data_IF_560729451895
#
_entry.id   IF_560729451895
#
_cell.length_a   1.000
_cell.length_b   1.000
_cell.length_c   1.000
_cell.angle_alpha   90.00
_cell.angle_beta   90.00
_cell.angle_gamma   90.00
#
_symmetry.space_group_name_H-M   'P 1'
#
loop_
_entity.id
_entity.type
_entity.pdbx_description
1 polymer ?
#
# COMPACT_ATOMS: atom_id res chain seq x y z
N UNK A 1 15.07 -16.56 8.92
CA UNK A 1 14.52 -15.08 8.65
C UNK A 1 14.80 -14.88 7.30
N UNK A 2 15.54 -15.06 6.28
CA UNK A 2 15.89 -14.11 5.27
C UNK A 2 14.51 -14.63 3.79
N UNK A 3 14.19 -16.11 4.23
CA UNK A 3 13.38 -16.13 3.43
C UNK A 3 12.11 -15.79 3.41
N UNK A 4 11.58 -14.80 4.81
CA UNK A 4 10.49 -13.64 4.51
C UNK A 4 10.74 -13.00 3.68
N UNK A 5 12.18 -11.86 3.59
CA UNK A 5 11.74 -10.61 2.84
C UNK A 5 12.14 -10.83 1.48
N UNK A 6 12.21 -12.54 0.72
CA UNK A 6 12.36 -12.19 -0.55
C UNK A 6 11.45 -11.81 -1.66
N UNK A 7 10.34 -12.56 -1.08
CA UNK A 7 8.92 -12.24 -1.74
C UNK A 7 8.88 -10.74 -2.14
N UNK A 8 8.53 -9.86 -0.55
CA UNK A 8 8.12 -8.45 -0.53
C UNK A 8 8.93 -7.77 -1.35
N UNK A 9 10.64 -8.27 -1.35
CA UNK A 9 11.40 -7.10 -1.64
C UNK A 9 11.12 -7.49 -3.50
N UNK A 10 11.28 -8.63 -3.73
CA UNK A 10 10.70 -9.00 -5.77
C UNK A 10 9.87 -7.89 -6.00
N UNK A 11 8.64 -8.26 -4.98
CA UNK A 11 7.62 -7.46 -5.29
C UNK A 11 7.64 -5.82 -5.72
N UNK A 12 8.62 -5.58 -4.00
CA UNK A 12 8.97 -3.90 -4.73
C UNK A 12 9.65 -3.82 -6.08
N UNK A 13 10.08 -4.40 -6.42
CA UNK A 13 11.50 -4.25 -7.40
C UNK A 13 10.40 -5.07 -8.57
N UNK A 14 9.72 -5.24 -9.17
CA UNK A 14 8.88 -5.15 -10.19
C UNK A 14 7.63 -4.63 -10.56
N UNK A 15 7.39 -4.03 -9.11
CA UNK A 15 6.28 -2.65 -9.55
C UNK A 15 7.57 -1.38 -10.24
N UNK A 16 8.22 -1.44 -9.02
CA UNK A 16 9.58 -0.04 -9.29
C UNK A 16 10.17 0.07 -10.86
N UNK A 17 10.16 -1.17 -11.34
CA UNK A 17 10.78 -1.64 -12.79
C UNK A 17 9.97 -1.39 -13.53
N UNK A 18 8.07 -1.17 -13.45
CA UNK A 18 6.90 -1.08 -14.16
C UNK A 18 6.91 -2.30 -15.04
N UNK A 19 7.15 -3.79 -14.38
CA UNK A 19 6.99 -5.59 -14.35
C UNK A 19 5.93 -6.00 -15.15
N UNK A 20 5.01 -5.53 -13.86
CA UNK A 20 3.51 -5.52 -14.48
C UNK A 20 2.97 -5.00 -14.90
N UNK A 21 2.88 -3.72 -15.53
CA UNK A 21 2.35 -2.89 -16.26
C UNK A 21 2.89 -3.26 -17.53
N UNK A 22 4.31 -3.63 -18.04
CA UNK A 22 4.65 -4.39 -19.38
C UNK A 22 3.77 -5.27 -19.59
N UNK A 23 3.76 -6.13 -18.36
CA UNK A 23 3.01 -7.93 -19.14
C UNK A 23 1.42 -7.14 -19.25
N UNK A 24 1.01 -6.32 -18.70
CA UNK A 24 -0.49 -6.03 -18.59
C UNK A 24 -0.22 -5.15 -20.37
N UNK A 25 0.12 -4.78 -20.78
CA UNK A 25 0.41 -4.10 -22.32
C UNK A 25 0.43 -5.05 -23.04
N UNK A 26 0.98 -6.13 -22.96
CA UNK A 26 1.60 -7.29 -24.04
C UNK A 26 2.18 -7.10 -25.20
N UNK A 27 3.51 -6.12 -24.49
CA UNK A 27 4.48 -5.35 -24.96
C UNK A 27 5.37 -5.96 -25.27
N UNK A 28 5.93 -6.79 -26.31
CA UNK A 28 6.73 -7.89 -27.15
C UNK A 28 8.04 -7.35 -26.01
N UNK A 29 8.63 -8.69 -25.64
CA UNK A 29 10.23 -8.48 -25.21
C UNK A 29 10.54 -7.79 -23.97
N UNK A 30 9.91 -8.05 -22.83
CA UNK A 30 9.68 -7.89 -21.39
C UNK A 30 11.10 -6.91 -21.11
N UNK A 31 11.95 -7.68 -21.41
CA UNK A 31 13.55 -7.05 -21.15
C UNK A 31 14.34 -6.23 -21.28
N UNK A 32 13.82 -6.38 -22.79
CA UNK A 32 13.77 -4.88 -23.85
C UNK A 32 12.91 -3.40 -23.67
N UNK A 33 12.32 -3.53 -22.48
CA UNK A 33 11.88 -2.19 -22.40
C UNK A 33 12.15 -1.35 -21.44
N UNK A 34 12.51 -2.44 -20.54
CA UNK A 34 13.27 -2.14 -19.33
C UNK A 34 14.43 -0.74 -19.26
N UNK A 35 14.57 0.25 -18.30
CA UNK A 35 14.95 1.29 -18.49
C UNK A 35 16.70 1.28 -18.51
N UNK A 36 17.40 -0.18 -18.00
CA UNK A 36 18.87 -0.50 -17.96
C UNK A 36 18.04 -1.85 -18.52
N UNK A 37 19.11 -2.13 -19.82
CA UNK A 37 19.00 -3.64 -20.62
C UNK A 37 20.41 -4.28 -20.41
N UNK A 38 20.78 -4.97 -20.20
CA UNK A 38 21.81 -6.12 -20.40
C UNK A 38 21.72 -7.30 -20.59
N UNK A 39 23.18 -8.06 -20.95
CA UNK A 39 22.85 -9.69 -21.18
C UNK A 39 22.47 -10.71 -19.90
N UNK A 40 22.39 -9.67 -18.80
CA UNK A 40 21.92 -10.78 -17.62
C UNK A 40 20.49 -10.35 -17.10
N UNK A 41 19.84 -9.30 -18.59
CA UNK A 41 18.56 -9.04 -17.85
C UNK A 41 17.63 -10.24 -17.93
N UNK A 42 17.56 -10.83 -18.92
CA UNK A 42 16.19 -11.59 -19.70
C UNK A 42 16.48 -12.92 -18.16
N UNK A 43 17.80 -13.02 -17.45
CA UNK A 43 17.84 -14.02 -16.71
C UNK A 43 17.17 -13.45 -15.22
N UNK A 44 17.64 -12.47 -14.84
CA UNK A 44 16.95 -12.00 -13.71
C UNK A 44 15.70 -11.91 -13.80
N UNK A 45 15.05 -11.18 -15.15
CA UNK A 45 13.58 -10.88 -14.67
C UNK A 45 13.18 -12.36 -14.64
N UNK A 46 13.37 -13.50 -15.56
CA UNK A 46 12.97 -14.97 -15.30
C UNK A 46 12.83 -15.60 -13.82
N UNK A 47 14.13 -15.43 -13.50
CA UNK A 47 14.01 -15.59 -12.04
C UNK A 47 13.30 -14.86 -10.92
N UNK A 48 12.74 -13.86 -11.30
CA UNK A 48 11.98 -12.85 -10.76
C UNK A 48 10.17 -13.41 -10.61
N UNK A 49 9.92 -13.45 -12.07
CA UNK A 49 8.86 -13.82 -12.28
C UNK A 49 8.77 -15.14 -11.86
N UNK A 50 9.27 -15.79 -12.06
CA UNK A 50 9.07 -17.68 -11.27
C UNK A 50 8.91 -17.46 -9.70
N UNK A 51 9.65 -17.12 -8.93
CA UNK A 51 9.62 -16.27 -7.77
C UNK A 51 7.63 -16.04 -7.43
N UNK A 52 7.41 -14.59 -8.28
CA UNK A 52 6.24 -13.87 -8.16
C UNK A 52 5.07 -15.43 -8.62
N UNK A 53 5.38 -15.81 -9.38
CA UNK A 53 4.51 -17.20 -9.93
C UNK A 53 4.55 -18.23 -8.87
N UNK A 54 5.76 -18.73 -8.36
CA UNK A 54 5.51 -19.76 -7.38
C UNK A 54 4.68 -19.23 -5.62
N UNK A 55 4.31 -17.49 -5.77
CA UNK A 55 3.46 -17.06 -4.99
C UNK A 55 1.93 -16.59 -5.47
N UNK A 56 1.23 -17.33 -6.62
CA UNK A 56 0.49 -17.18 -7.37
C UNK A 56 0.06 -15.34 -7.43
N UNK A 57 1.18 -15.18 -8.10
CA UNK A 57 0.92 -13.20 -8.27
C UNK A 57 0.79 -13.62 -9.69
N UNK A 58 1.80 -14.24 -10.34
CA UNK A 58 1.62 -14.88 -12.00
C UNK A 58 1.46 -16.20 -12.05
N UNK A 59 0.96 -16.76 -13.17
CA UNK A 59 0.73 -17.92 -13.80
C UNK A 59 2.20 -17.81 -14.19
N UNK A 60 2.64 -19.21 -14.19
CA UNK A 60 4.07 -20.18 -15.83
C UNK A 60 3.25 -20.96 -16.19
N UNK A 61 3.70 -20.74 -17.67
CA UNK A 61 3.60 -22.03 -18.65
C UNK A 61 4.93 -22.29 -18.92
N UNK A 62 4.98 -24.12 -19.38
CA UNK A 62 5.85 -24.23 -20.26
C UNK A 62 5.59 -24.07 -21.64
N UNK A 63 6.22 -23.22 -22.68
CA UNK A 63 6.12 -23.68 -23.97
C UNK A 63 7.12 -24.62 -24.74
N UNK A 64 7.16 -25.55 -24.73
CA UNK A 64 8.48 -25.79 -25.84
C UNK A 64 8.33 -25.81 -27.51
N UNK A 65 9.39 -25.08 -27.72
CA UNK A 65 9.65 -24.70 -29.37
C UNK A 65 9.67 -26.55 -29.62
N UNK A 66 8.50 -26.49 -30.89
CA UNK A 66 9.18 -27.82 -31.80
C UNK A 66 10.25 -27.88 -32.53
N UNK A 67 10.46 -26.95 -32.80
CA UNK A 67 11.96 -27.24 -33.82
C UNK A 67 13.16 -27.68 -33.28
N UNK A 68 12.99 -26.92 -31.79
CA UNK A 68 14.66 -27.28 -31.29
C UNK A 68 14.69 -28.30 -29.75
N UNK A 69 13.06 -28.46 -29.31
CA UNK A 69 12.85 -29.40 -28.33
C UNK A 69 13.82 -28.37 -26.99
N UNK A 70 13.47 -26.66 -27.05
CA UNK A 70 13.97 -25.73 -26.07
C UNK A 70 12.46 -25.79 -25.28
N UNK A 71 12.55 -25.30 -23.81
CA UNK A 71 11.61 -25.10 -23.20
C UNK A 71 11.73 -23.72 -22.62
N UNK A 72 10.21 -22.83 -23.17
CA UNK A 72 10.76 -21.53 -22.34
C UNK A 72 9.72 -21.17 -21.61
N UNK A 73 9.86 -20.20 -20.28
CA UNK A 73 9.15 -20.22 -19.49
C UNK A 73 8.06 -19.14 -19.74
N UNK A 74 6.56 -19.28 -19.94
CA UNK A 74 5.88 -18.10 -20.21
C UNK A 74 4.82 -17.21 -19.24
N UNK A 75 4.82 -16.01 -18.62
CA UNK A 75 4.16 -15.45 -17.58
C UNK A 75 2.96 -14.78 -17.61
N UNK A 76 2.15 -15.09 -16.90
CA UNK A 76 0.61 -14.28 -17.16
C UNK A 76 0.90 -13.91 -15.60
N UNK A 77 -0.61 -12.64 -15.69
CA UNK A 77 -0.99 -11.85 -14.49
C UNK A 77 -2.12 -12.91 -14.18
N UNK A 78 -1.78 -12.83 -12.72
CA UNK A 78 -2.92 -13.88 -12.30
C UNK A 78 -4.13 -12.95 -11.36
N UNK A 79 -4.83 -13.24 -10.45
CA UNK A 79 -6.33 -12.78 -10.31
C UNK A 79 -5.71 -11.62 -8.96
N UNK A 80 -5.13 -12.26 -8.51
CA UNK A 80 -4.16 -11.35 -7.31
C UNK A 80 -3.22 -10.56 -7.37
N UNK A 81 -2.57 -10.45 -8.52
CA UNK A 81 -1.85 -9.33 -9.51
C UNK A 81 -2.89 -8.02 -9.53
N UNK A 82 -3.86 -8.00 -9.89
CA UNK A 82 -4.67 -6.86 -9.91
C UNK A 82 -5.08 -5.98 -8.71
N UNK A 83 -4.49 -6.39 -7.99
CA UNK A 83 -4.91 -5.21 -6.60
C UNK A 83 -3.64 -4.31 -6.85
N UNK A 84 -2.70 -4.56 -7.14
CA UNK A 84 -1.04 -4.07 -7.76
C UNK A 84 -1.38 -2.66 -8.59
N UNK A 85 -2.33 -3.05 -9.64
CA UNK A 85 -2.72 -2.05 -10.52
C UNK A 85 -4.03 -1.01 -10.23
N UNK A 86 -4.12 -0.40 -10.58
CA UNK A 86 -5.28 1.22 -10.33
C UNK A 86 -6.33 0.35 -10.88
N UNK A 87 -7.60 -0.09 -9.63
CA UNK A 87 -8.93 0.08 -9.96
C UNK A 87 -9.92 1.17 -11.21
N UNK A 88 -10.70 0.99 -11.09
CA UNK A 88 -11.39 1.82 -11.40
C UNK A 88 -11.65 3.00 -10.64
N UNK A 89 -11.51 3.27 -9.64
CA UNK A 89 -11.68 4.74 -8.73
C UNK A 89 -9.94 4.79 -8.49
N UNK A 90 -9.22 3.95 -9.63
CA UNK A 90 -7.11 5.30 -9.69
C UNK A 90 -6.86 4.76 -8.63
N UNK A 91 -7.19 3.73 -7.66
CA UNK A 91 -6.50 3.59 -6.45
C UNK A 91 -5.71 1.97 -6.01
N UNK A 92 -4.69 1.41 -5.89
CA UNK A 92 -4.44 0.30 -5.60
C UNK A 92 -3.41 -0.30 -4.35
N UNK A 93 -2.83 -1.05 -3.99
CA UNK A 93 -2.00 -1.93 -2.83
C UNK A 93 -0.70 -1.50 -3.37
N UNK A 94 -0.25 -1.05 -4.60
CA UNK A 94 0.96 -0.59 -4.89
C UNK A 94 2.08 -0.13 -4.20
N UNK A 95 1.05 1.63 -3.69
CA UNK A 95 2.08 2.32 -2.79
C UNK A 95 2.06 1.87 -1.22
N UNK A 96 0.86 1.02 -0.81
CA UNK A 96 0.89 0.60 0.55
C UNK A 96 2.05 -0.73 0.54
N UNK A 97 2.41 -1.41 -0.44
CA UNK A 97 3.64 -2.20 -0.64
C UNK A 97 4.81 -1.80 -0.45
N UNK A 98 4.81 -0.77 -0.86
CA UNK A 98 5.74 -0.02 -1.52
C UNK A 98 6.55 0.89 0.00
N UNK A 99 5.35 1.53 0.29
CA UNK A 99 5.79 1.84 2.13
C UNK A 99 6.42 0.84 2.97
N UNK A 100 5.73 -0.03 3.15
CA UNK A 100 5.69 -0.89 4.00
C UNK A 100 7.62 -1.58 3.86
N UNK A 101 7.51 -1.62 2.77
CA UNK A 101 9.32 -1.91 2.24
C UNK A 101 10.47 -1.18 2.11
N UNK A 102 9.63 0.52 2.50
CA UNK A 102 10.57 1.55 2.68
C UNK A 102 11.61 1.83 3.88
N UNK A 103 12.73 2.31 4.05
CA UNK A 103 13.37 2.35 4.94
C UNK A 103 12.87 3.83 6.03
N UNK A 104 12.21 4.21 5.51
CA UNK A 104 10.92 4.86 5.91
C UNK A 104 9.54 4.87 6.93
N UNK A 105 9.52 3.61 6.72
CA UNK A 105 8.41 3.21 7.06
C UNK A 105 8.28 3.35 8.81
N UNK A 106 7.28 3.45 9.12
CA UNK A 106 6.69 3.25 10.77
C UNK A 106 7.51 2.65 12.00
N UNK A 107 7.68 1.43 11.53
CA UNK A 107 8.15 0.35 12.30
C UNK A 107 9.85 0.94 12.70
N UNK A 108 10.29 0.89 11.11
CA UNK A 108 11.72 1.19 11.12
C UNK A 108 12.09 3.26 11.68
N UNK A 109 11.12 4.01 11.78
CA UNK A 109 11.73 4.81 12.27
C UNK A 109 11.41 5.21 13.36
N UNK A 110 10.40 4.20 14.06
CA UNK A 110 10.30 4.67 15.72
C UNK A 110 11.92 3.50 16.32
N UNK A 111 11.84 2.65 15.10
CA UNK A 111 12.65 1.88 16.11
C UNK A 111 14.42 2.40 15.95
N UNK A 112 14.79 3.49 15.04
CA UNK A 112 16.16 3.64 15.02
C UNK A 112 15.91 5.63 15.34
N UNK A 113 15.03 5.85 15.28
CA UNK A 113 15.41 7.52 15.95
C UNK A 113 14.06 7.84 17.11
N UNK A 114 13.24 6.96 17.51
CA UNK A 114 11.98 7.46 18.45
C UNK A 114 11.34 8.37 17.93
N UNK A 115 11.00 8.67 16.42
CA UNK A 115 10.51 9.53 16.01
C UNK A 115 9.14 8.95 15.49
N UNK A 116 7.92 9.03 15.73
CA UNK A 116 6.55 9.15 15.34
C UNK A 116 6.56 8.78 13.30
N UNK A 117 5.60 8.18 12.86
CA UNK A 117 6.20 8.15 11.65
C UNK A 117 5.48 9.30 10.99
N UNK A 118 4.55 10.40 11.05
CA UNK A 118 4.26 11.12 10.51
C UNK A 118 5.13 12.28 10.75
N UNK A 119 5.81 12.79 12.01
CA UNK A 119 7.04 13.44 12.27
C UNK A 119 8.39 13.27 10.66
N UNK A 120 8.36 11.91 10.84
CA UNK A 120 9.68 11.52 9.98
C UNK A 120 8.86 11.93 8.64
N UNK A 121 7.75 11.29 7.92
CA UNK A 121 7.17 11.35 6.84
C UNK A 121 6.85 13.15 6.51
N UNK A 122 6.84 13.90 7.13
CA UNK A 122 6.70 15.69 6.78
C UNK A 122 8.07 15.82 7.15
N UNK A 123 9.07 15.02 7.55
CA UNK A 123 10.44 15.87 6.90
C UNK A 123 11.16 15.48 5.21
N UNK A 124 10.59 14.03 4.54
CA UNK A 124 10.43 14.21 3.74
C UNK A 124 9.64 13.77 2.56
N UNK A 125 10.18 14.56 1.60
CA UNK A 125 8.34 15.45 0.50
C UNK A 125 8.25 13.82 -0.59
N UNK A 126 9.06 13.08 -0.95
CA UNK A 126 9.21 11.99 -1.32
C UNK A 126 8.25 10.58 -0.50
N UNK A 127 8.41 10.84 1.00
CA UNK A 127 8.55 9.59 1.95
C UNK A 127 6.72 10.23 2.29
N UNK A 128 6.51 11.77 2.48
CA UNK A 128 5.22 12.21 2.68
C UNK A 128 4.10 12.40 1.75
N UNK A 129 4.76 12.00 0.42
CA UNK A 129 4.12 11.75 -1.00
C UNK A 129 3.48 10.30 -0.79
N UNK A 130 4.39 9.48 -0.81
CA UNK A 130 4.62 8.39 -0.75
C UNK A 130 3.19 7.60 0.44
N UNK A 131 3.87 7.69 1.22
CA UNK A 131 2.81 7.57 2.81
C UNK A 131 1.08 8.37 2.75
N UNK A 132 1.39 9.31 2.21
CA UNK A 132 -0.52 10.25 2.19
C UNK A 132 -1.53 8.83 0.82
N UNK A 133 -0.49 8.40 -0.50
CA UNK A 133 -0.70 8.15 -1.55
C UNK A 133 -1.29 6.63 -0.85
N UNK A 134 -0.16 5.74 -0.43
CA UNK A 134 -0.61 4.78 0.46
C UNK A 134 -1.92 4.33 1.32
N UNK A 135 -1.92 5.76 1.75
CA UNK A 135 -2.93 6.17 3.20
C UNK A 135 -4.43 6.23 2.25
N UNK A 136 -4.26 7.11 0.93
CA UNK A 136 -5.61 7.88 0.15
C UNK A 136 -6.21 5.99 0.00
N UNK A 137 -4.96 5.44 -1.15
CA UNK A 137 -5.55 4.14 -1.62
C UNK A 137 -5.96 3.25 -0.87
N UNK A 138 -5.45 3.04 0.05
CA UNK A 138 -5.70 1.56 0.81
C UNK A 138 -7.12 1.84 1.77
N UNK A 139 -7.50 3.35 2.28
CA UNK A 139 -8.71 3.49 2.56
C UNK A 139 -9.98 3.66 1.36
N UNK A 140 -9.48 3.91 0.28
CA UNK A 140 -10.58 3.71 -1.09
C UNK A 140 -10.87 2.67 -1.03
N UNK A 141 -9.47 1.39 -1.38
CA UNK A 141 -10.21 0.26 -1.46
C UNK A 141 -10.83 -0.58 -0.24
N UNK A 142 -10.98 -0.30 1.30
CA UNK A 142 -11.16 -0.92 2.44
C UNK A 142 -12.76 0.24 2.38
N UNK A 143 -13.02 1.28 2.65
CA UNK A 143 -14.45 1.81 2.98
C UNK A 143 -15.19 1.84 1.77
N UNK A 144 -15.21 1.18 0.42
CA UNK A 144 -16.05 1.00 -0.88
C UNK A 144 -16.67 -0.52 -0.17
N UNK A 145 -15.54 -1.55 0.54
CA UNK A 145 -16.16 -2.55 1.26
C UNK A 145 -17.11 -2.26 2.70
N UNK A 146 -16.42 -1.33 3.16
CA UNK A 146 -17.13 -1.19 4.64
C UNK A 146 -18.59 -0.85 4.46
N UNK A 147 -18.29 0.46 3.47
CA UNK A 147 -20.02 0.64 3.09
C UNK A 147 -20.92 0.29 2.37
N UNK A 148 -20.73 -1.49 2.13
CA UNK A 148 -21.38 -2.21 1.85
C UNK A 148 -22.20 -3.02 2.51
N UNK A 149 -21.97 -2.75 3.92
CA UNK A 149 -21.95 -3.88 4.85
C UNK A 149 -22.17 -3.34 6.29
N UNK A 150 -21.17 -1.90 6.21
CA UNK A 150 -21.78 -1.01 7.51
C UNK A 150 -22.94 -0.08 7.23
N UNK A 151 -23.91 -0.33 8.42
CA UNK A 151 -24.93 0.56 8.08
C UNK A 151 -24.62 2.28 9.60
N UNK A 152 -23.29 2.00 10.51
CA UNK A 152 -23.67 2.70 11.02
C UNK A 152 -23.01 4.45 11.01
N UNK A 153 -22.75 4.49 9.55
CA UNK A 153 -22.62 5.89 9.12
C UNK A 153 -24.46 6.93 8.68
N UNK A 154 -25.08 5.85 8.44
CA UNK A 154 -26.51 6.23 8.21
C UNK A 154 -27.45 7.52 9.01
N UNK A 155 -26.78 6.98 10.49
CA UNK A 155 -27.23 7.72 11.55
C UNK A 155 -26.74 9.25 11.63
N UNK A 156 -24.95 9.50 11.69
CA UNK A 156 -25.15 10.81 12.06
C UNK A 156 -25.26 12.04 10.95
N UNK A 157 -25.87 12.94 11.44
CA UNK A 157 -25.74 13.97 10.45
C UNK A 157 -24.07 14.62 9.84
N UNK A 158 -23.42 14.63 10.64
CA UNK A 158 -22.19 14.48 10.85
C UNK A 158 -20.67 14.12 11.18
N UNK A 159 -20.35 13.37 10.25
CA UNK A 159 -18.92 12.59 10.71
C UNK A 159 -17.65 13.24 10.94
N UNK A 160 -16.52 13.29 12.00
CA UNK A 160 -15.64 13.29 11.60
C UNK A 160 -14.58 12.73 11.59
N UNK A 161 -13.56 12.35 10.19
CA UNK A 161 -12.81 11.67 10.22
C UNK A 161 -11.43 12.28 11.00
N UNK A 162 -11.41 12.00 11.88
CA UNK A 162 -9.92 12.37 13.26
C UNK A 162 -8.60 11.96 12.22
N UNK A 163 -7.67 12.54 12.18
CA UNK A 163 -6.57 12.81 11.44
C UNK A 163 -6.53 12.92 9.49
N UNK A 164 -7.66 12.86 9.18
CA UNK A 164 -7.11 13.90 7.71
C UNK A 164 -7.04 14.78 7.49
N UNK A 165 -6.31 14.90 6.38
CA UNK A 165 -4.87 15.84 6.28
C UNK A 165 -5.78 17.16 5.69
N UNK A 166 -7.12 16.83 4.79
CA UNK A 166 -7.32 17.86 3.80
C UNK A 166 -8.63 19.11 4.30
N UNK A 167 -9.12 19.14 5.14
CA UNK A 167 -9.88 19.73 5.95
C UNK A 167 -9.82 20.68 6.89
N UNK A 168 -9.60 20.28 8.14
CA UNK A 168 -9.34 20.92 9.47
C UNK A 168 -8.06 20.87 9.75
N UNK A 169 -6.96 21.48 9.83
CA UNK A 169 -5.63 21.87 10.14
C UNK A 169 -5.93 21.75 12.03
N UNK A 170 -5.24 20.96 12.80
CA UNK A 170 -5.16 20.53 14.07
C UNK A 170 -4.27 19.35 14.50
N UNK A 171 -4.35 19.13 15.85
CA UNK A 171 -3.19 18.17 16.60
C UNK A 171 -4.49 17.55 17.28
N UNK A 172 -4.49 15.96 16.92
CA UNK A 172 -5.51 15.34 18.02
C UNK A 172 -5.00 15.12 19.26
N UNK A 173 -4.20 15.49 19.82
CA UNK A 173 -3.74 15.52 21.15
C UNK A 173 -3.82 17.06 21.81
N UNK A 174 -4.41 17.70 21.21
CA UNK A 174 -4.93 18.83 21.92
C UNK A 174 -5.95 18.91 22.07
N UNK A 175 -7.04 18.88 20.25
CA UNK A 175 -8.36 19.29 20.07
C UNK A 175 -8.61 18.26 18.79
N UNK A 176 -9.60 17.84 19.19
CA UNK A 176 -10.48 17.08 17.65
C UNK A 176 -11.93 18.31 17.24
N UNK A 177 -12.17 18.20 16.28
CA UNK A 177 -13.39 18.72 15.66
C UNK A 177 -14.62 18.15 16.27
N UNK A 178 -15.66 18.86 16.31
CA UNK A 178 -17.03 18.23 17.11
C UNK A 178 -17.51 17.53 15.78
N UNK A 179 -18.23 16.58 16.34
CA UNK A 179 -19.35 15.87 15.63
C UNK A 179 -19.97 14.99 16.35
N UNK A 180 -21.34 14.29 15.79
CA UNK A 180 -22.14 13.49 16.21
C UNK A 180 -21.59 12.28 15.96
N UNK A 181 -20.51 11.70 15.14
CA UNK A 181 -20.03 10.59 15.29
C UNK A 181 -18.37 10.86 14.59
N UNK A 182 -17.45 10.37 15.38
CA UNK A 182 -15.93 10.38 15.00
C UNK A 182 -15.49 8.60 14.38
N UNK A 183 -14.69 8.96 13.44
CA UNK A 183 -13.84 7.75 12.83
C UNK A 183 -12.67 7.82 12.63
N UNK A 184 -11.96 7.06 13.20
CA UNK A 184 -10.31 6.98 13.06
C UNK A 184 -10.25 5.46 12.62
N UNK A 185 -9.40 5.58 11.39
CA UNK A 185 -8.92 4.46 10.66
C UNK A 185 -7.36 4.17 10.74
N UNK A 186 -7.08 3.29 10.88
CA UNK A 186 -4.76 3.28 11.51
C UNK A 186 -4.75 4.45 12.85
N UNK A 187 -5.70 4.73 13.46
CA UNK A 187 -4.58 6.08 13.78
C UNK A 187 -4.12 5.45 15.42
N UNK A 188 -5.17 4.65 15.89
CA UNK A 188 -4.60 3.96 17.71
C UNK A 188 -3.59 2.86 17.57
N UNK A 189 -3.10 2.47 16.22
CA UNK A 189 -2.45 1.42 16.20
C UNK A 189 -0.74 1.61 16.26
N UNK A 190 -0.43 3.13 15.93
CA UNK A 190 0.65 3.95 16.04
C UNK A 190 1.16 4.50 17.49
N UNK A 191 0.68 4.82 17.77
CA UNK A 191 0.21 5.12 19.63
C UNK A 191 1.37 3.93 20.57
N UNK A 192 0.97 4.43 21.62
CA UNK A 192 0.95 3.94 22.59
C UNK A 192 -0.23 3.65 23.78
N UNK A 193 -0.14 2.90 24.63
CA UNK A 193 -1.57 2.90 25.47
C UNK A 193 -2.09 4.56 26.10
N UNK A 194 -1.23 4.94 26.82
CA UNK A 194 -1.40 6.05 27.29
C UNK A 194 -1.91 7.11 26.14
N UNK A 195 -1.19 7.33 24.99
CA UNK A 195 -1.31 8.23 24.14
C UNK A 195 -2.99 7.94 23.08
N UNK A 196 -3.02 6.39 23.37
CA UNK A 196 -4.40 6.33 22.70
C UNK A 196 -5.13 6.57 23.50
N UNK A 197 -5.11 6.64 25.20
CA UNK A 197 -6.39 6.95 26.43
C UNK A 197 -6.39 8.41 25.64
N UNK A 198 -5.36 9.28 25.82
CA UNK A 198 -5.46 10.64 25.55
C UNK A 198 -6.30 11.15 24.02
N UNK A 199 -5.92 10.96 23.46
CA UNK A 199 -7.05 10.70 22.16
C UNK A 199 -8.38 9.97 22.22
N UNK A 200 -8.62 9.26 22.50
CA UNK A 200 -9.89 8.80 23.21
C UNK A 200 -10.53 9.49 24.26
N UNK A 201 -10.23 10.25 25.36
CA UNK A 201 -10.60 11.08 26.07
C UNK A 201 -10.78 12.32 25.20
N UNK A 202 -10.15 13.13 24.54
CA UNK A 202 -10.15 14.21 23.80
C UNK A 202 -12.00 13.77 22.65
N UNK A 203 -12.00 12.79 21.96
CA UNK A 203 -12.73 12.09 20.99
C UNK A 203 -14.38 12.37 22.24
N UNK A 204 -13.70 11.50 23.42
CA UNK A 204 -15.34 11.30 24.07
C UNK A 204 -15.85 12.74 24.40
N UNK A 205 -15.37 13.69 24.45
CA UNK A 205 -15.49 14.93 24.93
C UNK A 205 -16.35 15.40 23.74
N UNK A 206 -16.04 15.35 22.72
CA UNK A 206 -16.19 16.00 21.39
C UNK A 206 -17.97 15.14 20.75
N UNK A 207 -17.52 13.98 21.06
CA UNK A 207 -18.86 13.56 20.76
C UNK A 207 -20.41 13.99 22.04
N UNK A 208 -19.56 14.21 22.91
CA UNK A 208 -20.65 14.21 24.17
C UNK A 208 -22.07 16.19 24.41
N UNK A 209 -20.87 16.89 23.38
CA UNK A 209 -21.33 17.81 23.20
C UNK A 209 -22.63 18.32 21.82
N UNK A 210 -22.83 17.60 21.40
CA UNK A 210 -23.85 17.20 20.22
C UNK A 210 -24.91 16.55 20.57
N UNK A 211 -25.17 16.42 21.32
CA UNK A 211 -26.32 15.72 22.11
C UNK A 211 -26.99 16.66 22.45
#
# INVERSE_FOLDING_TARGET
MEICAVLPMTMKTAIQLGVLEIMLAQINSLASQLPKNNKETPIILDRMLRLLASYSFLTCNLATNIKDGSAQRLYGLASVSRYFFPNEDGVSLAPTLLIIQDKGSVPHTKAQSGMDAFAAAAKDARMNNLFNQSMHNHTGIIMKEILEIYKGFEGPNQLVDVAVVEHVSGHMFIEVPNGQALFMKWILSDWDDEECLKILKNCCVQCNTGI
#
